data_IF_620148585239
#
_entry.id   IF_620148585239
#
_cell.length_a   1.000
_cell.length_b   1.000
_cell.length_c   1.000
_cell.angle_alpha   90.00
_cell.angle_beta   90.00
_cell.angle_gamma   90.00
#
_symmetry.space_group_name_H-M   'P 1'
#
loop_
_entity.id
_entity.type
_entity.pdbx_description
1 polymer ?
#
# COMPACT_ATOMS: atom_id res chain seq x y z
N UNK A 1 -34.24 -18.67 14.52
CA UNK A 1 -33.09 -18.11 13.62
C UNK A 1 -33.39 -16.37 13.98
N UNK A 2 -33.18 -15.23 13.83
CA UNK A 2 -33.41 -13.73 13.77
C UNK A 2 -32.92 -13.67 12.59
N UNK A 3 -33.59 -13.68 11.81
CA UNK A 3 -33.62 -13.25 9.71
C UNK A 3 -33.07 -12.05 9.76
N UNK A 4 -33.67 -10.87 10.53
CA UNK A 4 -32.96 -9.86 9.91
C UNK A 4 -31.88 -9.40 10.76
N UNK A 5 -31.05 -8.77 10.18
CA UNK A 5 -29.61 -8.43 11.10
C UNK A 5 -29.37 -7.22 10.59
N UNK A 6 -28.58 -6.37 11.27
CA UNK A 6 -28.25 -4.93 10.96
C UNK A 6 -27.33 -5.13 9.56
N UNK A 7 -26.27 -6.14 9.57
CA UNK A 7 -25.31 -6.24 8.19
C UNK A 7 -26.73 -6.77 6.86
N UNK A 8 -27.26 -7.15 6.78
CA UNK A 8 -28.46 -7.60 6.02
C UNK A 8 -29.40 -6.46 5.74
N UNK A 9 -29.60 -5.65 6.74
CA UNK A 9 -30.14 -4.29 6.39
C UNK A 9 -29.43 -3.26 5.67
N UNK A 10 -28.43 -2.56 6.13
CA UNK A 10 -27.02 -2.32 5.24
C UNK A 10 -26.55 -2.86 3.67
N UNK A 11 -27.25 -4.13 3.99
CA UNK A 11 -26.58 -4.87 2.53
C UNK A 11 -27.82 -4.36 1.73
N UNK A 12 -28.66 -4.67 1.64
CA UNK A 12 -30.83 -4.57 1.37
C UNK A 12 -30.20 -2.87 0.93
N UNK A 13 -30.03 -1.59 1.33
CA UNK A 13 -29.82 -0.38 1.52
C UNK A 13 -28.89 -0.10 0.37
N UNK A 14 -27.52 -0.65 0.59
CA UNK A 14 -26.34 -0.70 -0.81
C UNK A 14 -27.03 -1.43 -1.61
N UNK A 15 -27.63 -2.25 -1.86
CA UNK A 15 -27.64 -3.30 -3.20
C UNK A 15 -29.09 -2.10 -3.53
N UNK A 16 -30.29 -1.62 -3.05
CA UNK A 16 -31.26 -0.75 -3.50
C UNK A 16 -30.45 0.18 -4.25
N UNK A 17 -29.43 1.39 -3.34
CA UNK A 17 -28.75 2.27 -3.61
C UNK A 17 -28.19 2.38 -4.92
N UNK A 18 -27.24 1.10 -4.91
CA UNK A 18 -26.88 0.86 -6.48
C UNK A 18 -27.28 0.67 -7.31
N UNK A 19 -28.42 0.23 -7.08
CA UNK A 19 -29.70 0.39 -8.38
C UNK A 19 -30.12 1.08 -9.06
N UNK A 20 -31.01 2.05 -7.86
CA UNK A 20 -31.17 3.42 -8.16
C UNK A 20 -29.89 4.25 -8.79
N UNK A 21 -28.60 4.31 -7.83
CA UNK A 21 -26.97 5.16 -8.97
C UNK A 21 -26.93 4.67 -9.93
N UNK A 22 -27.47 3.24 -10.77
CA UNK A 22 -27.22 2.31 -11.98
C UNK A 22 -28.20 3.20 -13.19
N UNK A 23 -29.34 3.89 -12.49
CA UNK A 23 -30.02 4.44 -13.84
C UNK A 23 -29.85 6.07 -13.65
N UNK A 24 -29.06 6.77 -12.33
CA UNK A 24 -28.74 8.57 -11.96
C UNK A 24 -27.44 8.11 -12.80
N UNK A 25 -26.34 7.96 -12.17
CA UNK A 25 -24.84 8.57 -12.24
C UNK A 25 -24.11 7.37 -13.26
N UNK A 26 -24.48 6.18 -12.94
CA UNK A 26 -24.06 5.07 -13.46
C UNK A 26 -22.66 4.75 -12.86
N UNK A 27 -22.02 5.63 -12.51
CA UNK A 27 -20.12 5.79 -11.81
C UNK A 27 -20.63 5.09 -10.44
N UNK A 28 -19.60 3.76 -10.48
CA UNK A 28 -19.82 3.28 -9.00
C UNK A 28 -21.30 2.48 -8.51
N UNK A 29 -22.32 2.51 -9.58
CA UNK A 29 -23.57 1.68 -8.82
C UNK A 29 -23.30 0.75 -8.86
N UNK A 30 -22.50 -0.66 -10.10
CA UNK A 30 -22.05 -2.02 -9.33
C UNK A 30 -21.24 -2.48 -8.26
N UNK A 31 -20.88 -1.12 -8.24
CA UNK A 31 -19.73 -1.70 -7.03
C UNK A 31 -20.56 -1.86 -5.46
N UNK A 32 -21.54 -0.61 -5.58
CA UNK A 32 -22.51 -0.57 -4.23
C UNK A 32 -23.16 -1.91 -4.32
N UNK A 33 -24.19 -2.30 -5.47
CA UNK A 33 -24.60 -3.29 -5.07
C UNK A 33 -23.99 -4.62 -5.42
N UNK A 34 -22.56 -5.08 -5.73
CA UNK A 34 -22.27 -6.13 -5.20
C UNK A 34 -21.34 -6.25 -3.78
N UNK A 35 -21.12 -4.39 -3.23
CA UNK A 35 -20.95 -5.10 -1.40
C UNK A 35 -22.60 -5.41 -0.77
N UNK A 36 -23.80 -4.95 -1.17
CA UNK A 36 -24.81 -5.35 -0.90
C UNK A 36 -25.07 -6.63 -1.22
N UNK A 37 -24.86 -7.32 -2.33
CA UNK A 37 -25.08 -8.33 -2.31
C UNK A 37 -24.36 -9.33 -1.53
N UNK A 38 -23.03 -9.23 -1.37
CA UNK A 38 -21.97 -9.76 -0.30
C UNK A 38 -22.88 -9.91 0.59
N UNK A 39 -22.85 -8.55 1.56
CA UNK A 39 -23.51 -8.70 2.91
C UNK A 39 -24.57 -9.44 3.13
N UNK A 40 -25.55 -9.42 2.30
CA UNK A 40 -27.14 -10.15 2.27
C UNK A 40 -26.72 -11.92 2.27
N UNK A 41 -25.56 -12.15 1.40
CA UNK A 41 -25.39 -14.12 1.36
C UNK A 41 -24.35 -14.28 2.43
N UNK A 42 -23.20 -13.15 2.87
CA UNK A 42 -22.80 -13.76 4.09
C UNK A 42 -23.26 -14.72 5.54
N UNK A 43 -23.05 -15.18 6.23
CA UNK A 43 -23.35 -16.30 7.62
C UNK A 43 -23.20 -14.76 8.60
N UNK A 44 -24.64 -15.15 8.75
CA UNK A 44 -25.49 -14.16 9.75
C UNK A 44 -24.38 -13.31 10.99
N UNK A 45 -24.13 -14.63 11.77
CA UNK A 45 -23.47 -14.84 12.75
C UNK A 45 -21.63 -13.73 12.58
N UNK A 46 -20.88 -14.29 11.66
CA UNK A 46 -19.84 -14.03 10.81
C UNK A 46 -20.18 -12.22 10.43
N UNK A 47 -21.16 -11.81 9.76
CA UNK A 47 -21.36 -10.37 9.58
C UNK A 47 -21.24 -9.46 10.29
N UNK A 48 -22.31 -10.13 11.59
CA UNK A 48 -22.15 -9.19 12.57
C UNK A 48 -21.61 -9.33 13.74
N UNK A 49 -20.22 -10.30 13.72
CA UNK A 49 -18.97 -10.26 15.13
C UNK A 49 -18.00 -9.33 14.20
N UNK A 50 -17.91 -9.40 12.48
CA UNK A 50 -17.35 -7.98 12.00
C UNK A 50 -17.42 -7.10 11.61
N UNK A 51 -18.84 -6.56 11.99
CA UNK A 51 -19.36 -5.61 12.58
C UNK A 51 -19.19 -5.02 13.45
N UNK A 52 -19.16 -5.65 14.79
CA UNK A 52 -19.02 -5.72 16.43
C UNK A 52 -17.50 -4.93 15.86
N UNK A 53 -16.68 -6.28 15.28
CA UNK A 53 -15.29 -5.74 15.38
C UNK A 53 -14.93 -4.26 14.37
N UNK A 54 -15.38 -4.06 13.66
CA UNK A 54 -15.38 -2.65 12.86
C UNK A 54 -15.49 -1.27 14.08
N UNK A 55 -16.59 -1.64 14.21
CA UNK A 55 -16.97 -0.25 15.43
C UNK A 55 -16.05 -0.20 16.59
N UNK A 56 -15.78 -1.31 16.99
CA UNK A 56 -14.69 -1.75 18.17
C UNK A 56 -13.47 -1.16 17.94
N UNK A 57 -12.86 -0.92 16.38
CA UNK A 57 -11.71 -0.45 16.23
C UNK A 57 -11.81 0.91 15.70
N UNK A 58 -12.77 1.43 15.35
CA UNK A 58 -13.36 2.57 15.20
C UNK A 58 -13.24 3.76 17.02
N UNK A 59 -13.25 2.74 17.73
CA UNK A 59 -13.28 3.64 19.26
C UNK A 59 -11.87 3.37 19.56
N UNK A 60 -10.65 3.19 19.05
CA UNK A 60 -9.76 3.28 19.00
C UNK A 60 -8.79 4.15 18.19
N UNK A 61 -9.52 5.21 18.54
CA UNK A 61 -8.78 6.52 17.02
C UNK A 61 -7.46 7.25 17.84
N UNK A 62 -7.18 6.94 19.17
CA UNK A 62 -6.06 7.52 19.82
C UNK A 62 -4.41 6.35 18.96
N UNK A 63 -4.87 5.40 18.99
CA UNK A 63 -3.75 4.48 18.27
C UNK A 63 -4.05 4.84 16.58
N UNK A 64 -5.75 5.29 16.16
CA UNK A 64 -5.43 5.09 14.47
C UNK A 64 -4.34 6.68 14.44
N UNK A 65 -4.48 7.71 15.57
CA UNK A 65 -3.99 8.74 15.16
C UNK A 65 -2.75 8.64 14.91
N UNK A 66 -2.28 8.35 15.82
CA UNK A 66 -0.08 7.41 16.59
C UNK A 66 -0.17 7.08 14.97
N UNK A 67 -0.59 6.10 14.35
CA UNK A 67 -0.26 5.04 13.12
C UNK A 67 -0.28 5.77 12.00
N UNK A 68 -1.47 6.88 11.90
CA UNK A 68 -1.16 7.93 10.94
C UNK A 68 -0.08 9.24 10.90
N UNK A 69 -0.20 9.35 12.14
CA UNK A 69 1.86 10.22 12.48
C UNK A 69 2.76 9.76 11.87
N UNK A 70 2.73 8.50 12.29
CA UNK A 70 3.85 7.60 12.01
C UNK A 70 3.78 7.48 10.32
N UNK A 71 2.96 7.28 9.54
CA UNK A 71 2.69 7.37 7.99
C UNK A 71 2.83 8.65 7.36
N UNK A 72 2.34 9.45 7.83
CA UNK A 72 2.95 11.02 7.41
C UNK A 72 3.88 11.39 7.86
N UNK A 73 4.70 11.21 8.81
CA UNK A 73 6.10 11.48 8.90
C UNK A 73 7.28 10.69 8.15
N UNK A 74 6.77 9.25 7.41
CA UNK A 74 7.25 8.32 6.67
C UNK A 74 7.13 8.94 4.70
N UNK A 75 6.06 9.45 4.85
CA UNK A 75 5.75 9.80 3.61
C UNK A 75 6.68 10.96 3.56
N UNK A 76 6.73 12.26 3.92
CA UNK A 76 7.43 13.18 4.38
C UNK A 76 8.58 13.17 4.49
N UNK A 77 9.08 12.19 4.90
CA UNK A 77 10.89 11.56 4.98
C UNK A 77 11.03 11.14 3.71
N UNK A 78 10.52 10.29 3.40
CA UNK A 78 10.60 9.35 1.23
C UNK A 78 10.65 10.44 1.08
N UNK A 79 9.80 11.31 0.62
CA UNK A 79 9.33 12.22 -0.48
C UNK A 79 10.32 13.16 -0.22
N UNK A 80 10.91 13.77 0.86
CA UNK A 80 11.55 14.81 1.42
C UNK A 80 12.99 13.91 0.39
N UNK A 81 13.93 12.76 0.54
CA UNK A 81 14.92 11.87 0.36
C UNK A 81 14.87 11.48 -1.28
N UNK A 82 13.87 11.31 -1.10
CA UNK A 82 13.46 10.98 -3.26
C UNK A 82 14.02 12.52 -3.56
N UNK A 83 12.92 13.68 -3.57
CA UNK A 83 13.27 14.79 -3.53
C UNK A 83 14.78 15.43 -3.88
N UNK A 84 15.64 15.02 -2.85
CA UNK A 84 16.85 15.59 -2.53
C UNK A 84 17.73 14.73 -3.82
N UNK A 85 17.20 13.71 -3.82
CA UNK A 85 18.00 12.19 -4.81
C UNK A 85 17.63 13.41 -5.89
N UNK A 86 16.59 13.19 -6.42
CA UNK A 86 16.25 13.29 -7.96
C UNK A 86 16.79 15.01 -8.31
N UNK A 87 16.40 16.12 -7.48
CA UNK A 87 17.27 17.62 -7.39
C UNK A 87 19.20 16.89 -7.93
N UNK A 88 19.77 16.04 -6.63
CA UNK A 88 21.21 15.79 -7.21
C UNK A 88 21.50 15.27 -8.12
N UNK A 89 20.70 14.68 -9.10
CA UNK A 89 21.01 14.13 -10.24
C UNK A 89 20.79 14.71 -11.07
N UNK A 90 19.62 15.42 -11.10
CA UNK A 90 19.04 16.74 -12.13
C UNK A 90 20.53 17.67 -12.55
N UNK A 91 21.04 18.11 -11.00
CA UNK A 91 22.31 18.92 -11.00
C UNK A 91 23.07 18.15 -11.92
N UNK A 92 23.62 17.30 -11.86
CA UNK A 92 24.41 16.28 -12.10
C UNK A 92 25.00 16.18 -13.61
N UNK A 93 23.22 15.91 -13.56
CA UNK A 93 22.84 15.71 -15.27
C UNK A 93 23.04 17.01 -16.36
N UNK A 94 22.48 18.76 -15.52
CA UNK A 94 22.85 19.11 -16.20
C UNK A 94 24.50 19.95 -16.46
N UNK A 95 25.54 19.72 -15.80
CA UNK A 95 26.47 19.65 -15.15
C UNK A 95 27.26 19.07 -16.56
N UNK A 96 26.58 17.83 -16.58
CA UNK A 96 27.50 16.85 -17.80
C UNK A 96 26.60 17.39 -19.21
N UNK A 97 26.00 17.85 -19.21
CA UNK A 97 24.93 18.71 -20.64
C UNK A 97 25.90 19.59 -21.14
N UNK A 98 26.18 20.75 -19.92
CA UNK A 98 27.03 21.54 -20.29
C UNK A 98 28.45 21.18 -20.76
N UNK A 99 28.95 20.21 -20.17
CA UNK A 99 30.26 20.23 -20.36
C UNK A 99 30.94 18.99 -21.48
N UNK A 100 30.06 18.20 -21.75
CA UNK A 100 30.08 17.11 -22.79
C UNK A 100 28.59 17.73 -23.42
N UNK A 101 29.12 17.39 -25.37
CA UNK A 101 28.02 17.76 -26.28
C UNK A 101 27.29 16.31 -26.49
N UNK A 102 26.87 15.66 -25.41
CA UNK A 102 25.80 15.00 -25.61
C UNK A 102 24.60 15.20 -25.88
N UNK A 103 24.22 15.56 -27.47
CA UNK A 103 23.21 15.31 -28.31
C UNK A 103 22.92 13.97 -28.62
N UNK A 104 21.73 13.57 -29.37
CA UNK A 104 20.75 12.62 -29.49
C UNK A 104 22.10 11.89 -31.06
N UNK A 105 22.59 12.60 -31.59
CA UNK A 105 23.53 12.27 -32.94
C UNK A 105 24.85 11.83 -32.59
N UNK A 106 25.61 12.41 -30.89
CA UNK A 106 26.85 12.70 -30.53
C UNK A 106 26.14 11.15 -30.23
N UNK A 107 25.71 10.80 -29.41
CA UNK A 107 25.86 9.28 -29.04
C UNK A 107 25.83 8.28 -30.38
N UNK A 108 25.24 8.25 -31.09
CA UNK A 108 25.69 7.60 -32.77
C UNK A 108 27.26 7.52 -33.12
N UNK A 109 27.87 8.51 -32.71
CA UNK A 109 28.99 9.00 -33.38
C UNK A 109 29.79 7.89 -32.49
N UNK A 110 30.73 7.21 -32.83
CA UNK A 110 31.74 6.23 -31.76
C UNK A 110 32.59 7.10 -31.08
N UNK A 111 33.49 8.53 -31.91
CA UNK A 111 34.51 8.92 -31.24
C UNK A 111 34.30 9.54 -30.52
N UNK A 112 32.89 10.50 -30.23
CA UNK A 112 32.28 11.27 -29.36
C UNK A 112 31.72 10.83 -28.33
N UNK A 113 31.63 9.29 -28.46
CA UNK A 113 31.32 8.48 -27.48
C UNK A 113 32.67 8.23 -26.32
N UNK A 114 33.06 7.69 -27.54
CA UNK A 114 34.64 7.79 -26.50
C UNK A 114 35.47 8.70 -25.85
N UNK A 115 35.07 9.74 -26.70
CA UNK A 115 35.69 11.10 -25.98
C UNK A 115 34.90 11.47 -24.51
N UNK A 116 33.60 11.18 -24.29
CA UNK A 116 32.44 11.34 -23.44
C UNK A 116 32.68 10.21 -22.66
N UNK A 117 33.18 9.14 -22.82
CA UNK A 117 33.43 7.84 -22.12
C UNK A 117 33.23 7.66 -20.66
N UNK A 118 34.21 8.33 -20.34
CA UNK A 118 34.64 8.43 -18.91
C UNK A 118 33.23 9.97 -17.93
N UNK A 119 32.80 10.43 -18.23
CA UNK A 119 31.52 11.53 -18.04
C UNK A 119 30.15 10.80 -18.09
N UNK A 120 30.28 10.08 -18.95
CA UNK A 120 29.31 9.38 -19.17
C UNK A 120 29.13 8.25 -18.07
N UNK A 121 30.27 7.04 -17.99
CA UNK A 121 30.63 6.52 -16.96
C UNK A 121 30.36 6.91 -15.50
N UNK A 122 30.81 8.06 -15.49
CA UNK A 122 31.15 8.40 -13.95
C UNK A 122 29.89 9.14 -13.58
N UNK A 123 28.90 9.37 -14.61
CA UNK A 123 27.13 9.89 -14.36
C UNK A 123 26.49 8.48 -14.05
N UNK A 124 26.78 7.43 -14.72
CA UNK A 124 25.71 6.23 -14.72
C UNK A 124 26.33 5.62 -13.02
N UNK A 125 27.58 5.68 -12.50
CA UNK A 125 28.07 5.10 -11.45
C UNK A 125 27.34 6.09 -10.15
N UNK A 126 27.38 7.36 -10.39
CA UNK A 126 26.77 8.15 -9.27
C UNK A 126 25.57 7.82 -9.85
N UNK A 127 24.59 7.91 -10.66
CA UNK A 127 23.34 7.71 -10.49
C UNK A 127 22.60 6.61 -9.61
N UNK A 128 23.62 5.20 -10.42
CA UNK A 128 23.41 3.77 -9.63
C UNK A 128 24.09 4.02 -8.23
N UNK A 129 25.06 4.76 -7.94
CA UNK A 129 25.01 4.61 -6.52
C UNK A 129 24.27 5.11 -5.79
N UNK A 130 23.85 6.24 -5.69
CA UNK A 130 22.87 7.05 -5.59
C UNK A 130 21.16 6.81 -5.57
N UNK A 131 20.91 5.74 -6.56
CA UNK A 131 19.69 5.18 -6.30
C UNK A 131 19.89 4.18 -5.31
N UNK A 132 20.91 3.52 -4.77
CA UNK A 132 20.87 2.41 -3.90
C UNK A 132 20.64 3.05 -2.63
N UNK A 133 21.79 4.01 -2.42
CA UNK A 133 21.62 5.36 -1.18
C UNK A 133 20.00 5.48 -1.05
N UNK A 134 19.32 6.07 -1.78
CA UNK A 134 18.31 6.78 -1.81
C UNK A 134 17.17 5.28 -1.44
N UNK A 135 17.30 3.67 -2.05
CA UNK A 135 16.60 3.24 -1.78
C UNK A 135 16.64 2.50 -0.39
N UNK A 136 18.15 2.20 0.17
CA UNK A 136 18.05 1.90 1.41
C UNK A 136 17.50 3.16 2.50
N UNK A 137 17.98 4.47 2.27
CA UNK A 137 17.16 5.32 3.28
C UNK A 137 15.50 4.95 3.41
N UNK A 138 14.75 4.86 2.12
CA UNK A 138 13.46 4.72 2.09
C UNK A 138 13.20 3.14 2.84
N UNK A 139 14.28 2.09 2.70
CA UNK A 139 13.77 1.07 3.06
C UNK A 139 13.69 0.85 4.68
N UNK A 140 15.01 1.62 5.19
CA UNK A 140 15.32 1.95 6.75
C UNK A 140 13.79 3.06 7.01
N UNK A 141 13.75 3.79 6.44
CA UNK A 141 12.18 5.09 7.24
C UNK A 141 11.09 4.14 6.88
N UNK A 142 10.91 3.36 5.94
CA UNK A 142 9.68 2.22 5.76
C UNK A 142 10.13 1.07 6.87
N UNK A 143 10.67 0.82 7.88
CA UNK A 143 11.18 -0.53 8.72
C UNK A 143 10.67 0.21 9.64
N UNK A 144 11.05 1.72 10.01
CA UNK A 144 11.35 2.34 11.20
C UNK A 144 9.45 2.64 10.96
N UNK A 145 9.01 3.37 10.60
CA UNK A 145 7.54 3.74 10.62
C UNK A 145 6.92 2.19 10.76
N UNK A 146 6.91 1.22 9.96
CA UNK A 146 5.71 0.05 10.00
C UNK A 146 6.56 -0.86 11.40
N UNK A 147 7.31 -0.87 11.84
CA UNK A 147 7.82 -1.27 13.35
C UNK A 147 7.04 -0.53 14.33
N UNK A 148 7.35 0.78 14.21
CA UNK A 148 6.38 1.84 15.10
C UNK A 148 4.76 1.36 15.08
N UNK A 149 4.43 1.17 13.93
CA UNK A 149 3.24 1.13 13.75
C UNK A 149 2.76 0.08 14.31
N UNK A 150 3.55 -0.98 13.92
CA UNK A 150 2.84 -2.69 14.49
C UNK A 150 2.86 -2.96 15.83
N UNK A 151 4.05 -2.41 16.45
CA UNK A 151 4.38 -2.61 17.71
C UNK A 151 3.01 -1.82 18.59
N UNK A 152 3.08 -0.47 18.23
CA UNK A 152 1.68 0.41 18.99
C UNK A 152 0.27 -0.47 18.30
N UNK A 153 -0.10 -0.68 17.53
CA UNK A 153 -1.35 -1.34 17.44
C UNK A 153 -1.22 -2.67 18.20
N UNK A 154 -0.01 -3.86 18.27
CA UNK A 154 0.28 -5.25 19.31
C UNK A 154 0.44 -4.94 20.52
N UNK A 155 0.54 -3.32 20.63
CA UNK A 155 1.01 -2.54 22.32
C UNK A 155 2.24 -3.24 23.22
N UNK A 156 2.70 -3.75 21.93
CA UNK A 156 4.53 -3.77 22.50
C UNK A 156 5.33 -2.78 22.71
N UNK A 157 6.51 -2.88 22.91
CA UNK A 157 7.76 -2.20 22.85
C UNK A 157 8.55 -2.42 21.86
N UNK A 158 8.82 -0.94 20.97
CA UNK A 158 10.08 -1.51 20.21
C UNK A 158 10.99 -2.04 20.58
N UNK A 159 12.15 -2.95 20.05
CA UNK A 159 13.65 -3.42 20.52
C UNK A 159 14.27 -3.16 19.63
N UNK A 160 15.48 -3.42 20.01
CA UNK A 160 16.51 -3.49 18.56
C UNK A 160 16.65 -4.68 17.80
N UNK A 161 16.23 -5.57 18.20
CA UNK A 161 16.44 -7.34 18.42
C UNK A 161 15.08 -7.67 17.21
N UNK A 162 14.22 -7.03 17.60
CA UNK A 162 12.60 -6.63 16.76
C UNK A 162 13.14 -5.79 15.36
N UNK A 163 13.70 -4.58 15.84
CA UNK A 163 13.89 -4.21 14.30
C UNK A 163 14.50 -4.46 13.60
N UNK A 164 15.95 -4.96 13.49
CA UNK A 164 16.78 -6.06 13.05
C UNK A 164 16.22 -6.96 12.13
N UNK A 165 15.32 -8.22 13.05
CA UNK A 165 14.45 -8.97 12.14
C UNK A 165 13.80 -9.07 11.61
N UNK A 166 13.14 -7.25 11.55
CA UNK A 166 12.05 -6.87 10.95
C UNK A 166 12.44 -6.31 9.47
N UNK A 167 13.64 -5.36 9.87
CA UNK A 167 14.17 -4.88 8.73
C UNK A 167 14.49 -6.13 7.46
N UNK A 168 15.04 -7.03 7.95
CA UNK A 168 15.68 -8.82 7.27
C UNK A 168 14.25 -9.11 6.78
N UNK A 169 13.33 -9.25 7.44
CA UNK A 169 11.90 -9.46 6.85
C UNK A 169 11.60 -9.12 5.79
N UNK A 170 11.16 -7.12 6.17
CA UNK A 170 10.92 -6.43 4.63
C UNK A 170 12.05 -6.32 3.37
N UNK A 171 13.47 -6.61 3.69
CA UNK A 171 14.71 -6.47 2.89
C UNK A 171 14.14 -8.01 1.69
N UNK A 172 13.97 -8.88 2.56
CA UNK A 172 13.47 -10.30 1.37
C UNK A 172 12.09 -10.17 0.92
N UNK A 173 11.39 -9.25 1.48
CA UNK A 173 9.87 -9.51 1.01
C UNK A 173 10.11 -8.59 -0.17
N UNK A 174 10.87 -7.44 0.44
CA UNK A 174 10.56 -6.48 -1.76
C UNK A 174 11.52 -6.84 -2.18
N UNK A 175 12.84 -7.51 -2.02
CA UNK A 175 13.41 -8.24 -3.03
C UNK A 175 12.81 -9.87 -3.73
N UNK A 176 12.56 -10.22 -2.98
CA UNK A 176 10.94 -11.19 -3.96
C UNK A 176 10.14 -10.12 -4.79
N UNK A 177 9.53 -9.20 -4.10
CA UNK A 177 8.59 -8.19 -5.20
C UNK A 177 9.60 -8.15 -6.42
N UNK A 178 10.29 -7.05 -6.35
CA UNK A 178 11.67 -6.65 -7.01
C UNK A 178 11.75 -7.99 -8.07
N UNK A 179 11.94 -8.97 -7.61
CA UNK A 179 11.90 -10.00 -8.70
C UNK A 179 11.23 -10.44 -9.41
N UNK A 180 9.71 -10.41 -8.79
CA UNK A 180 8.91 -10.64 -9.74
C UNK A 180 8.81 -9.25 -10.49
N UNK A 181 8.50 -8.44 -10.43
CA UNK A 181 8.32 -7.07 -10.93
C UNK A 181 9.22 -6.93 -12.05
N UNK A 182 10.67 -7.32 -12.15
CA UNK A 182 11.30 -7.32 -13.16
C UNK A 182 11.22 -7.99 -13.97
N UNK A 183 10.88 -9.27 -13.58
CA UNK A 183 10.24 -10.36 -14.55
C UNK A 183 8.93 -10.10 -15.59
N UNK A 184 8.00 -9.43 -14.92
CA UNK A 184 6.93 -8.97 -15.60
C UNK A 184 7.56 -8.20 -16.37
N UNK A 185 7.74 -6.66 -16.63
CA UNK A 185 8.44 -6.19 -16.54
C UNK A 185 9.06 -6.31 -18.25
N UNK A 186 10.21 -7.26 -17.84
CA UNK A 186 11.05 -7.50 -18.94
C UNK A 186 10.28 -8.50 -20.04
N UNK A 187 9.62 -9.26 -19.39
CA UNK A 187 8.78 -9.98 -20.58
C UNK A 187 7.17 -9.60 -21.35
N UNK A 188 6.71 -8.37 -20.80
CA UNK A 188 5.44 -8.17 -21.24
C UNK A 188 5.17 -6.60 -20.83
N UNK A 189 6.51 -5.70 -20.35
CA UNK A 189 6.51 -4.35 -19.79
C UNK A 189 5.55 -2.87 -21.16
N UNK A 190 5.58 -3.53 -22.42
CA UNK A 190 5.02 -3.16 -23.57
C UNK A 190 3.39 -2.96 -23.94
N UNK A 191 3.13 -4.19 -23.57
CA UNK A 191 1.68 -4.88 -23.10
C UNK A 191 0.97 -3.84 -22.26
N UNK A 192 -0.74 -4.07 -22.82
CA UNK A 192 -1.35 -3.68 -21.77
C UNK A 192 -1.77 -4.85 -20.61
N UNK A 193 -1.87 -6.03 -21.20
CA UNK A 193 -1.61 -7.48 -20.13
C UNK A 193 -0.51 -7.46 -19.05
N UNK A 194 1.00 -6.79 -19.72
CA UNK A 194 1.86 -6.42 -18.68
C UNK A 194 1.76 -5.56 -17.44
N UNK A 195 0.81 -4.39 -18.03
CA UNK A 195 0.52 -3.30 -17.27
C UNK A 195 -0.34 -3.61 -16.15
N UNK A 196 -1.72 -4.60 -16.24
CA UNK A 196 -2.41 -5.07 -15.71
C UNK A 196 -1.71 -5.78 -14.28
N UNK A 197 -0.99 -6.86 -15.46
CA UNK A 197 -0.67 -7.93 -14.27
C UNK A 197 0.27 -6.97 -13.10
N UNK A 198 1.25 -5.99 -13.29
CA UNK A 198 2.02 -5.45 -12.55
C UNK A 198 0.92 -4.56 -11.24
N UNK A 199 0.07 -3.82 -11.85
CA UNK A 199 -1.45 -3.67 -10.90
C UNK A 199 -1.74 -4.58 -9.67
N UNK A 200 -2.25 -5.77 -10.33
CA UNK A 200 -2.16 -7.22 -9.55
C UNK A 200 -1.32 -7.57 -8.64
N UNK A 201 0.09 -7.66 -8.97
CA UNK A 201 0.97 -7.79 -8.25
C UNK A 201 0.98 -6.64 -7.05
N UNK A 202 1.18 -5.53 -7.92
CA UNK A 202 1.19 -4.20 -6.24
C UNK A 202 -0.19 -4.71 -5.70
N UNK A 203 -1.30 -4.38 -6.26
CA UNK A 203 -2.37 -5.02 -4.89
C UNK A 203 -1.89 -6.30 -4.10
N UNK A 204 -1.90 -7.50 -4.83
CA UNK A 204 -1.38 -8.46 -4.06
C UNK A 204 -0.56 -8.25 -3.16
N UNK A 205 0.71 -7.46 -3.39
CA UNK A 205 2.16 -7.37 -2.50
C UNK A 205 1.73 -6.99 -1.56
N UNK A 206 0.63 -5.12 -1.61
CA UNK A 206 0.19 -5.24 -0.51
C UNK A 206 -0.50 -5.56 0.58
N UNK A 207 -1.43 -6.43 -0.05
CA UNK A 207 -2.12 -6.97 0.53
C UNK A 207 -1.73 -8.64 1.89
N UNK A 208 -0.71 -9.22 0.95
CA UNK A 208 0.06 -9.84 1.74
C UNK A 208 1.41 -9.58 3.00
N UNK A 209 1.70 -7.96 2.07
CA UNK A 209 2.45 -7.52 3.21
C UNK A 209 1.79 -7.38 4.76
N UNK A 210 0.50 -6.77 4.63
CA UNK A 210 -0.14 -6.39 5.75
C UNK A 210 -0.06 -7.60 6.16
N UNK A 211 -0.62 -8.65 5.72
CA UNK A 211 -0.83 -9.96 6.77
C UNK A 211 0.28 -10.87 7.63
N UNK A 212 1.76 -10.32 6.82
CA UNK A 212 3.17 -10.46 6.66
C UNK A 212 3.42 -10.06 7.91
N UNK A 213 3.37 -8.92 8.13
CA UNK A 213 3.85 -7.85 9.59
C UNK A 213 2.78 -8.01 10.35
N UNK A 214 1.55 -7.98 10.59
CA UNK A 214 0.77 -8.73 11.50
C UNK A 214 1.44 -9.68 11.98
N UNK A 215 1.34 -11.06 10.95
CA UNK A 215 1.80 -12.45 11.94
C UNK A 215 3.05 -12.63 12.30
N UNK A 216 4.20 -11.51 11.96
CA UNK A 216 5.66 -10.90 12.19
C UNK A 216 5.60 -10.86 13.50
N UNK A 217 4.71 -9.32 14.00
CA UNK A 217 4.99 -8.73 15.35
C UNK A 217 4.36 -9.82 16.43
N UNK A 218 3.51 -11.09 16.15
CA UNK A 218 3.17 -11.88 16.85
C UNK A 218 4.20 -12.88 17.23
N UNK A 219 4.79 -13.65 16.03
CA UNK A 219 5.66 -14.92 16.00
C UNK A 219 7.46 -14.25 15.96
N UNK A 220 7.50 -13.20 15.35
CA UNK A 220 9.12 -13.21 15.30
C UNK A 220 9.65 -13.96 14.40
N UNK A 221 9.25 -14.49 13.72
CA UNK A 221 9.94 -15.99 13.04
C UNK A 221 9.76 -15.71 11.31
N UNK A 222 11.18 -15.60 10.74
CA UNK A 222 10.83 -14.64 9.57
C UNK A 222 9.82 -15.40 8.63
N UNK A 223 10.55 -16.54 8.97
CA UNK A 223 9.86 -18.01 7.79
C UNK A 223 8.74 -18.21 8.12
N UNK A 224 8.16 -18.24 9.25
CA UNK A 224 6.74 -18.29 9.27
C UNK A 224 5.94 -17.56 8.95
N UNK A 225 6.13 -16.36 9.46
CA UNK A 225 5.74 -14.73 8.59
C UNK A 225 5.26 -15.07 6.99
N UNK A 226 6.82 -15.33 6.41
CA UNK A 226 6.54 -15.16 5.08
C UNK A 226 5.76 -16.46 4.86
N UNK A 227 5.65 -17.82 5.01
CA UNK A 227 4.61 -18.79 4.31
C UNK A 227 3.65 -18.84 5.08
N UNK A 228 3.70 -18.07 6.28
CA UNK A 228 2.53 -18.28 6.19
C UNK A 228 1.52 -17.24 5.92
N UNK A 229 1.57 -15.99 5.63
CA UNK A 229 0.93 -14.66 4.72
C UNK A 229 0.85 -15.32 3.87
N UNK A 230 1.56 -15.96 3.05
CA UNK A 230 1.19 -16.44 1.14
C UNK A 230 0.18 -17.47 1.36
N UNK A 231 0.50 -18.19 2.28
CA UNK A 231 -1.06 -19.75 2.89
C UNK A 231 -1.71 -19.00 3.29
N UNK A 232 -2.17 -18.15 4.10
CA UNK A 232 -3.60 -17.26 4.66
C UNK A 232 -3.81 -16.43 3.62
N UNK A 233 -3.14 -15.76 2.80
CA UNK A 233 -3.66 -14.96 1.65
C UNK A 233 -4.42 -15.86 0.76
N UNK A 234 -3.86 -16.83 0.13
CA UNK A 234 -4.56 -17.59 -0.74
C UNK A 234 -5.89 -18.23 0.17
N UNK A 235 -5.49 -19.21 1.19
CA UNK A 235 -6.43 -20.10 1.40
C UNK A 235 -7.95 -19.48 2.38
N UNK A 236 -7.73 -18.67 2.88
CA UNK A 236 -7.99 -17.84 3.76
C UNK A 236 -8.71 -16.16 3.34
N UNK A 237 -8.69 -15.94 1.94
CA UNK A 237 -8.92 -14.57 1.45
C UNK A 237 -10.84 -15.13 1.36
N UNK A 238 -11.29 -15.13 1.82
CA UNK A 238 -12.53 -15.89 1.47
C UNK A 238 -13.16 -14.80 2.90
N UNK A 239 -12.52 -15.33 3.96
CA UNK A 239 -12.75 -14.64 5.26
C UNK A 239 -12.44 -13.09 6.10
N UNK A 240 -11.51 -12.56 4.59
CA UNK A 240 -11.24 -11.21 4.58
C UNK A 240 -12.21 -10.67 3.51
N UNK A 241 -13.23 -11.38 2.71
CA UNK A 241 -13.91 -10.72 2.17
C UNK A 241 -15.04 -9.46 3.09
N UNK A 242 -15.63 -9.88 3.53
CA UNK A 242 -16.81 -9.44 4.71
C UNK A 242 -16.18 -8.24 5.09
N UNK A 243 -14.68 -8.42 6.13
CA UNK A 243 -13.84 -6.94 6.37
C UNK A 243 -13.42 -6.50 5.58
N UNK A 244 -13.38 -6.95 4.69
CA UNK A 244 -13.33 -5.53 3.67
C UNK A 244 -14.13 -5.07 3.20
N UNK A 245 -15.59 -5.21 2.71
CA UNK A 245 -16.79 -4.54 2.64
C UNK A 245 -16.46 -3.82 3.33
N UNK A 246 -17.01 -3.94 5.15
CA UNK A 246 -17.28 -3.08 5.82
C UNK A 246 -16.15 -2.12 5.85
N UNK A 247 -14.56 -2.83 5.60
CA UNK A 247 -13.89 -1.17 5.53
C UNK A 247 -13.90 0.20 4.16
N UNK A 248 -14.81 -0.98 3.16
CA UNK A 248 -15.20 0.12 1.78
C UNK A 248 -16.32 0.87 2.27
N UNK A 249 -17.26 0.59 3.18
CA UNK A 249 -18.06 1.27 3.80
C UNK A 249 -17.86 2.65 4.16
N UNK A 250 -17.13 2.17 5.09
CA UNK A 250 -16.60 3.54 6.32
C UNK A 250 -15.77 4.02 5.20
N UNK A 251 -14.90 3.71 4.29
CA UNK A 251 -14.54 4.94 3.16
C UNK A 251 -15.14 5.45 2.50
N UNK A 252 -16.35 5.06 2.03
CA UNK A 252 -17.09 5.66 0.91
C UNK A 252 -18.41 6.55 1.57
N UNK A 253 -18.51 6.32 3.11
CA UNK A 253 -19.00 7.54 4.19
C UNK A 253 -17.95 8.25 4.26
N UNK A 254 -16.42 8.10 4.64
CA UNK A 254 -15.80 9.69 5.11
C UNK A 254 -15.15 10.07 3.94
N UNK A 255 -15.30 9.63 2.52
CA UNK A 255 -15.10 10.48 1.14
C UNK A 255 -16.34 11.80 1.05
N UNK A 256 -17.54 11.25 1.65
CA UNK A 256 -18.75 11.92 0.75
C UNK A 256 -18.15 13.58 1.09
N UNK A 257 -17.70 13.90 2.12
CA UNK A 257 -17.60 15.12 2.45
C UNK A 257 -16.11 15.81 1.37
N UNK A 258 -15.68 15.31 1.00
CA UNK A 258 -14.44 15.35 0.39
C UNK A 258 -15.14 15.71 -1.10
N UNK A 259 -16.40 15.27 -1.70
CA UNK A 259 -17.23 15.32 -2.81
C UNK A 259 -17.74 17.36 -2.98
N UNK A 260 -17.65 17.78 -1.56
CA UNK A 260 -18.34 19.27 -1.64
C UNK A 260 -17.37 19.94 -1.41
N UNK A 261 -15.72 19.60 -1.64
CA UNK A 261 -14.55 20.74 -1.88
C UNK A 261 -14.37 20.53 -2.99
N UNK A 262 -14.31 21.75 -3.82
CA UNK A 262 -14.24 22.27 -4.93
C UNK A 262 -12.69 21.39 -6.14
N UNK A 263 -13.07 20.98 -6.59
CA UNK A 263 -12.25 19.82 -7.45
C UNK A 263 -10.66 19.97 -7.62
N UNK A 264 -9.98 21.36 -7.68
CA UNK A 264 -8.44 21.92 -7.91
C UNK A 264 -7.66 21.61 -6.45
N UNK A 265 -8.20 21.49 -5.22
CA UNK A 265 -7.61 21.77 -4.26
C UNK A 265 -8.13 19.78 -2.99
N UNK A 266 -8.71 19.16 -4.25
CA UNK A 266 -8.82 17.82 -3.09
C UNK A 266 -7.85 16.73 -3.35
N UNK A 267 -6.99 16.90 -3.48
CA UNK A 267 -5.66 16.16 -3.37
C UNK A 267 -5.14 16.03 -2.17
N UNK A 268 -5.07 17.30 -1.56
CA UNK A 268 -4.38 17.04 -0.07
C UNK A 268 -5.46 16.23 0.69
N UNK A 269 -6.16 17.14 0.87
CA UNK A 269 -7.35 16.03 1.66
C UNK A 269 -7.90 14.64 1.68
N UNK A 270 -7.87 14.34 0.23
CA UNK A 270 -7.93 13.09 -0.41
C UNK A 270 -6.57 12.11 0.31
N UNK A 271 -5.60 12.91 -0.01
CA UNK A 271 -4.49 12.23 0.58
C UNK A 271 -4.35 11.54 1.97
N UNK A 272 -4.68 12.74 2.89
CA UNK A 272 -4.90 12.83 4.23
C UNK A 272 -6.23 11.98 4.65
N UNK A 273 -7.05 11.72 3.88
CA UNK A 273 -8.36 10.85 4.12
C UNK A 273 -7.71 9.33 4.14
N UNK A 274 -6.83 9.00 3.50
CA UNK A 274 -6.48 8.12 2.65
C UNK A 274 -5.29 7.16 3.49
N UNK A 275 -4.55 8.12 4.68
CA UNK A 275 -3.58 7.78 5.12
C UNK A 275 -4.24 7.61 7.12
N UNK A 276 -5.40 8.27 7.17
CA UNK A 276 -6.31 7.82 8.17
C UNK A 276 -7.03 6.88 8.04
N UNK A 277 -7.54 6.83 6.73
CA UNK A 277 -8.39 5.29 6.60
C UNK A 277 -7.63 4.42 6.68
N UNK A 278 -6.30 4.19 5.94
CA UNK A 278 -5.34 3.12 6.16
C UNK A 278 -4.47 2.46 7.29
N UNK A 279 -4.90 3.79 8.41
CA UNK A 279 -4.19 4.21 9.52
C UNK A 279 -5.24 3.05 10.58
N UNK A 280 -6.56 3.20 10.43
CA UNK A 280 -7.62 2.32 10.82
C UNK A 280 -7.65 1.23 10.41
N UNK A 281 -7.35 1.07 8.77
CA UNK A 281 -7.92 -0.88 8.45
C UNK A 281 -6.53 -1.22 8.69
N UNK A 282 -5.54 -0.98 9.04
CA UNK A 282 -4.53 -2.06 9.64
C UNK A 282 -4.57 -2.72 11.09
N UNK A 283 -5.47 -1.31 11.89
CA UNK A 283 -6.12 -1.73 13.15
C UNK A 283 -6.69 -3.46 12.94
N UNK A 284 -7.99 -2.75 12.10
CA UNK A 284 -9.12 -3.60 11.92
C UNK A 284 -8.70 -5.05 11.30
N UNK A 285 -7.82 -4.87 10.54
CA UNK A 285 -7.22 -6.51 10.19
C UNK A 285 -6.00 -7.03 10.82
N UNK A 286 -5.92 -6.30 11.55
CA UNK A 286 -5.16 -6.89 12.89
C UNK A 286 -5.75 -7.96 13.93
N UNK A 287 -6.70 -7.41 14.81
CA UNK A 287 -7.95 -7.60 15.23
C UNK A 287 -8.37 -9.41 14.20
N UNK A 288 -8.25 -9.30 13.41
CA UNK A 288 -8.78 -10.16 11.98
C UNK A 288 -8.26 -11.65 12.37
N UNK A 289 -7.25 -10.58 11.57
CA UNK A 289 -5.87 -11.91 11.67
C UNK A 289 -5.50 -12.61 13.04
N UNK A 290 -5.84 -11.95 14.23
CA UNK A 290 -5.19 -12.65 15.25
C UNK A 290 -6.51 -13.51 15.75
N UNK A 291 -7.75 -13.30 15.04
CA UNK A 291 -8.70 -14.45 15.98
C UNK A 291 -8.47 -15.81 14.48
N UNK A 292 -7.51 -15.83 13.63
CA UNK A 292 -7.84 -16.50 12.38
C UNK A 292 -6.29 -17.52 12.03
N UNK A 293 -5.98 -16.75 13.11
CA UNK A 293 -4.56 -17.92 13.47
C UNK A 293 -4.72 -18.50 14.63
#
# INVERSE_FOLDING_TARGET
MKIISVPRIIGAILLIAGIISNFTIKSGALFLAVIGIILLIAPTKHAQEMLKLCLQTLKQWKTTAKTFIYDLLFWALAGGAMYLFFKWVTLKATKLQATAMITKESILNPDLVAQNAGAIKGFLIYSITGAIISLLVCLLLYTISREMIWTTIAKTKPTKKFFLKFLLLNLIWWAILAVLYILIVSATGKTLYGKITVIILLIAGAYITVIMQALFTKKQQIGHSLGNSIAFSITKIHKLIVPIVYAVIIFAILSQPLRLINNANALAPSAVLMLVWYAWLRMYLYEIIKKFE
#
